data_IF_701554810659
#
_entry.id   IF_701554810659
#
_cell.length_a   1.000
_cell.length_b   1.000
_cell.length_c   1.000
_cell.angle_alpha   90.00
_cell.angle_beta   90.00
_cell.angle_gamma   90.00
#
_symmetry.space_group_name_H-M   'P 1'
#
loop_
_entity.id
_entity.type
_entity.pdbx_description
1 polymer ?
#
# COMPACT_ATOMS: atom_id res chain seq x y z
N UNK A 1 52.97 2.65 38.10
CA UNK A 1 52.29 3.20 36.60
C UNK A 1 51.68 2.68 35.60
N UNK A 2 51.98 1.45 35.96
CA UNK A 2 51.24 0.61 34.82
C UNK A 2 49.77 0.46 35.10
N UNK A 3 49.08 0.05 36.34
CA UNK A 3 48.01 0.04 36.34
C UNK A 3 46.55 1.12 36.03
N UNK A 4 47.55 2.33 35.38
CA UNK A 4 46.38 3.47 35.14
C UNK A 4 46.22 3.47 33.65
N UNK A 5 47.04 2.88 33.12
CA UNK A 5 47.07 2.59 31.53
C UNK A 5 45.73 1.66 31.56
N UNK A 6 45.72 0.37 31.75
CA UNK A 6 44.77 -0.62 31.99
C UNK A 6 43.59 -0.07 31.45
N UNK A 7 43.26 0.70 32.73
CA UNK A 7 41.90 1.02 33.50
C UNK A 7 41.50 1.96 31.82
N UNK A 8 42.10 2.91 31.65
CA UNK A 8 41.58 3.94 30.46
C UNK A 8 41.45 3.23 29.02
N UNK A 9 41.75 2.05 28.28
CA UNK A 9 41.71 1.26 27.47
C UNK A 9 40.36 0.48 27.55
N UNK A 10 40.10 0.15 28.88
CA UNK A 10 38.45 -0.10 29.28
C UNK A 10 37.44 0.71 29.01
N UNK A 11 37.56 1.63 29.40
CA UNK A 11 36.69 2.41 29.42
C UNK A 11 36.25 3.18 28.13
N UNK A 12 37.35 3.23 27.28
CA UNK A 12 37.51 3.81 25.75
C UNK A 12 36.51 2.65 24.62
N UNK A 13 36.87 1.21 25.59
CA UNK A 13 36.44 0.59 24.68
C UNK A 13 34.73 0.02 24.81
N UNK A 14 34.16 0.11 26.03
CA UNK A 14 32.93 0.21 26.02
C UNK A 14 32.45 1.40 25.78
N UNK A 15 32.89 2.69 25.60
CA UNK A 15 32.26 4.54 25.00
C UNK A 15 31.99 4.01 23.52
N UNK A 16 33.19 2.98 23.03
CA UNK A 16 33.17 2.67 21.44
C UNK A 16 31.91 1.92 21.08
N UNK A 17 31.74 1.03 22.34
CA UNK A 17 30.53 -0.19 22.07
C UNK A 17 29.09 0.55 22.06
N UNK A 18 28.80 1.37 23.27
CA UNK A 18 27.85 2.51 23.41
C UNK A 18 27.63 3.00 22.19
N UNK A 19 28.80 3.81 21.59
CA UNK A 19 28.51 4.45 20.55
C UNK A 19 28.38 3.62 19.46
N UNK A 20 28.56 2.61 18.89
CA UNK A 20 28.17 1.16 17.91
C UNK A 20 26.95 1.16 18.01
N UNK A 21 25.99 0.70 19.03
CA UNK A 21 24.82 0.10 19.13
C UNK A 21 24.19 1.72 19.17
N UNK A 22 24.45 2.63 19.15
CA UNK A 22 23.48 4.14 19.37
C UNK A 22 23.31 4.14 17.77
N UNK A 23 24.55 3.95 17.43
CA UNK A 23 24.30 4.50 15.96
C UNK A 23 23.33 3.48 14.93
N UNK A 24 23.61 1.98 15.27
CA UNK A 24 23.17 0.95 14.85
C UNK A 24 21.46 0.84 15.17
N UNK A 25 21.10 1.32 16.58
CA UNK A 25 19.95 1.63 17.08
C UNK A 25 19.01 3.23 16.15
N UNK A 26 19.99 3.89 16.18
CA UNK A 26 19.35 5.11 15.08
C UNK A 26 19.13 4.35 13.52
N UNK A 27 20.18 3.95 13.39
CA UNK A 27 19.98 3.30 11.85
C UNK A 27 18.69 3.05 11.37
N UNK A 28 18.28 1.48 12.61
CA UNK A 28 16.95 1.04 12.32
C UNK A 28 15.91 1.80 12.51
N UNK A 29 15.82 2.48 13.28
CA UNK A 29 14.89 3.56 13.81
C UNK A 29 14.30 4.22 12.44
N UNK A 30 15.53 4.94 11.63
CA UNK A 30 15.22 5.33 10.52
C UNK A 30 14.86 4.72 8.96
N UNK A 31 15.57 3.46 9.37
CA UNK A 31 14.75 2.46 8.36
C UNK A 31 13.56 2.12 8.79
N UNK A 32 13.14 1.72 9.97
CA UNK A 32 11.51 1.81 10.06
C UNK A 32 10.43 3.10 9.75
N UNK A 33 11.44 3.89 9.93
CA UNK A 33 10.90 4.96 9.62
C UNK A 33 10.03 5.27 8.01
N UNK A 34 11.59 4.99 7.46
CA UNK A 34 11.52 4.98 5.34
C UNK A 34 10.45 4.37 4.92
N UNK A 35 10.73 2.76 5.89
CA UNK A 35 9.97 2.18 5.38
C UNK A 35 8.70 2.35 5.42
N UNK A 36 7.77 2.91 6.95
CA UNK A 36 6.63 3.11 7.09
C UNK A 36 5.59 4.04 6.22
N UNK A 37 7.22 5.25 6.22
CA UNK A 37 6.46 6.23 5.33
C UNK A 37 6.05 5.83 3.48
N UNK A 38 7.38 5.15 3.28
CA UNK A 38 6.89 4.18 2.00
C UNK A 38 5.49 3.58 1.79
N UNK A 39 5.37 2.71 2.72
CA UNK A 39 4.01 2.23 3.03
C UNK A 39 2.83 3.31 3.10
N UNK A 40 2.74 4.17 3.55
CA UNK A 40 1.61 5.21 3.36
C UNK A 40 1.13 5.53 2.77
N UNK A 41 2.68 6.39 1.53
CA UNK A 41 2.25 6.90 0.70
C UNK A 41 1.72 5.90 -0.41
N UNK A 42 2.26 4.65 -0.41
CA UNK A 42 1.53 3.35 -1.84
C UNK A 42 0.18 3.24 -1.61
N UNK A 43 -0.31 3.02 -0.12
CA UNK A 43 -1.35 2.95 0.10
C UNK A 43 -2.81 3.83 -0.24
N UNK A 44 -1.85 5.03 0.13
CA UNK A 44 -2.81 6.61 -0.09
C UNK A 44 -3.11 6.32 -1.64
N UNK A 45 -1.30 5.88 -2.61
CA UNK A 45 -1.69 6.58 -4.48
C UNK A 45 -2.42 5.66 -4.53
N UNK A 46 -2.85 4.71 -3.89
CA UNK A 46 -3.54 3.11 -4.51
C UNK A 46 -5.25 3.59 -4.48
N UNK A 47 -5.41 3.66 -3.36
CA UNK A 47 -7.20 4.52 -2.81
C UNK A 47 -7.20 5.46 -3.95
N UNK A 48 -6.15 6.73 -4.13
CA UNK A 48 -6.26 7.81 -5.26
C UNK A 48 -6.73 7.29 -6.92
N UNK A 49 -6.49 6.10 -6.75
CA UNK A 49 -6.21 5.78 -8.12
C UNK A 49 -7.61 4.63 -8.58
N UNK A 50 -7.67 4.09 -7.10
CA UNK A 50 -9.22 3.06 -7.23
C UNK A 50 -10.68 4.12 -6.63
N UNK A 51 -10.02 4.86 -6.31
CA UNK A 51 -11.25 5.71 -6.14
C UNK A 51 -11.77 6.89 -7.45
N UNK A 52 -10.57 7.20 -8.03
CA UNK A 52 -10.76 8.00 -9.49
C UNK A 52 -11.18 6.90 -10.47
N UNK A 53 -10.93 5.28 -10.58
CA UNK A 53 -11.75 4.51 -11.42
C UNK A 53 -12.96 4.68 -11.06
N UNK A 54 -13.58 3.97 -9.92
CA UNK A 54 -15.20 4.19 -9.50
C UNK A 54 -15.55 5.14 -9.94
N UNK A 55 -15.39 6.17 -9.88
CA UNK A 55 -16.05 7.77 -9.59
C UNK A 55 -16.56 7.77 -11.40
N UNK A 56 -15.38 7.78 -12.21
CA UNK A 56 -15.39 8.11 -13.69
C UNK A 56 -15.88 6.97 -14.37
N UNK A 57 -15.44 6.03 -14.03
CA UNK A 57 -15.61 4.63 -14.58
C UNK A 57 -16.98 4.17 -14.49
N UNK A 58 -16.95 3.82 -12.70
CA UNK A 58 -18.12 2.84 -12.30
C UNK A 58 -17.84 1.67 -11.82
N UNK A 59 -16.12 1.19 -11.96
CA UNK A 59 -16.09 -0.43 -11.67
C UNK A 59 -16.31 -0.73 -10.15
N UNK A 60 -17.02 -1.64 -10.11
CA UNK A 60 -17.44 -1.78 -8.04
C UNK A 60 -16.09 -2.62 -8.10
N UNK A 61 -15.42 -3.11 -8.12
CA UNK A 61 -13.91 -4.03 -7.72
C UNK A 61 -13.07 -2.80 -7.38
N UNK A 62 -13.42 -1.68 -8.32
CA UNK A 62 -12.18 -0.28 -8.00
C UNK A 62 -13.43 0.43 -6.59
N UNK A 63 -14.55 0.27 -6.25
CA UNK A 63 -14.97 0.71 -5.05
C UNK A 63 -14.65 -0.37 -4.20
N UNK A 64 -14.44 -1.14 -3.88
CA UNK A 64 -14.05 -2.44 -3.08
C UNK A 64 -12.42 -2.03 -2.19
N UNK A 65 -11.80 -1.86 -3.84
CA UNK A 65 -10.45 -1.56 -3.53
C UNK A 65 -9.79 -0.43 -3.19
N UNK A 66 -11.01 0.58 -3.09
CA UNK A 66 -10.93 1.93 -2.59
C UNK A 66 -10.95 1.77 -0.96
N UNK A 67 -12.52 1.40 -0.59
CA UNK A 67 -12.68 0.98 0.75
C UNK A 67 -12.03 0.02 1.33
N UNK A 68 -11.51 -0.88 0.85
CA UNK A 68 -10.07 -1.74 1.76
C UNK A 68 -8.86 -0.78 1.70
N UNK A 69 -8.81 -0.05 1.01
CA UNK A 69 -7.06 0.75 1.13
C UNK A 69 -7.85 1.12 2.45
N UNK A 70 -8.08 2.69 2.26
CA UNK A 70 -9.34 3.27 3.49
C UNK A 70 -9.44 2.58 4.92
N UNK A 71 -10.06 1.33 4.88
CA UNK A 71 -10.42 1.04 6.73
C UNK A 71 -8.56 -0.07 6.28
N UNK A 72 -8.14 -0.50 5.77
CA UNK A 72 -6.79 -0.96 6.21
C UNK A 72 -5.77 0.38 6.36
N UNK A 73 -5.87 1.76 6.01
CA UNK A 73 -5.07 2.54 6.50
C UNK A 73 -5.14 3.59 8.08
N UNK A 74 -4.11 3.97 8.38
CA UNK A 74 -3.84 5.36 9.68
C UNK A 74 -4.74 5.78 9.43
N UNK A 75 -5.60 6.73 10.81
CA UNK A 75 -6.38 7.25 10.81
C UNK A 75 -6.27 8.89 10.25
N UNK A 76 -4.87 8.93 10.04
CA UNK A 76 -4.88 10.56 9.80
C UNK A 76 -4.57 10.33 7.84
N UNK A 77 -3.96 9.19 7.53
CA UNK A 77 -3.96 8.87 5.79
C UNK A 77 -5.64 8.58 5.51
N UNK A 78 -6.16 7.99 6.59
CA UNK A 78 -7.77 8.42 6.11
C UNK A 78 -8.71 9.71 5.68
N UNK A 79 -7.93 10.69 6.67
CA UNK A 79 -8.71 11.76 6.50
C UNK A 79 -8.45 12.66 5.32
N UNK A 80 -7.30 12.46 4.91
CA UNK A 80 -6.33 13.12 3.18
C UNK A 80 -7.04 11.90 2.43
N UNK A 81 -7.64 11.18 2.60
CA UNK A 81 -8.52 10.11 1.21
C UNK A 81 -9.89 10.54 1.27
N UNK A 82 -10.34 10.57 2.52
CA UNK A 82 -11.89 11.71 2.51
C UNK A 82 -11.61 12.91 1.84
N UNK A 83 -10.76 13.79 2.27
CA UNK A 83 -10.64 15.19 1.95
C UNK A 83 -10.46 14.87 0.39
N UNK A 84 -9.77 14.24 -0.31
CA UNK A 84 -9.74 13.93 -1.87
C UNK A 84 -10.69 13.62 -2.10
N UNK A 85 -11.98 12.75 -1.97
CA UNK A 85 -13.27 12.52 -2.69
C UNK A 85 -13.98 13.19 -2.70
N UNK A 86 -13.82 13.88 -0.98
CA UNK A 86 -14.43 15.87 -1.01
C UNK A 86 -14.01 16.86 -2.00
N UNK A 87 -12.49 16.83 -2.74
CA UNK A 87 -12.44 18.19 -3.52
C UNK A 87 -12.98 17.31 -4.42
N UNK A 88 -12.70 16.35 -5.18
CA UNK A 88 -13.38 15.58 -6.20
C UNK A 88 -14.25 15.93 -6.53
N UNK A 89 -15.78 15.50 -5.56
CA UNK A 89 -16.72 15.73 -5.46
C UNK A 89 -17.32 17.51 -5.61
N UNK A 90 -16.80 18.32 -5.06
CA UNK A 90 -16.68 19.61 -5.46
C UNK A 90 -16.10 19.89 -6.58
N UNK A 91 -15.53 19.43 -6.93
CA UNK A 91 -14.95 19.74 -8.47
C UNK A 91 -15.82 19.25 -9.95
N UNK A 92 -16.25 18.31 -9.40
CA UNK A 92 -17.65 18.44 -10.34
C UNK A 92 -19.12 18.77 -10.20
N UNK A 93 -19.10 19.37 -8.71
CA UNK A 93 -20.41 19.88 -8.56
C UNK A 93 -20.27 21.89 -9.30
N UNK A 94 -19.34 22.33 -9.19
CA UNK A 94 -18.80 23.19 -9.36
C UNK A 94 -19.15 23.37 -11.45
N UNK A 95 -19.12 22.30 -11.90
CA UNK A 95 -19.24 22.50 -13.50
C UNK A 95 -20.94 22.13 -13.73
N UNK A 96 -20.87 23.32 -14.16
CA UNK A 96 -22.34 23.38 -14.83
C UNK A 96 -22.68 22.33 -15.78
N UNK A 97 -23.41 21.12 -15.69
CA UNK A 97 -24.11 20.53 -16.31
C UNK A 97 -24.72 19.04 -16.12
N UNK A 98 -25.87 18.16 -16.31
CA UNK A 98 -25.94 17.22 -16.45
C UNK A 98 -25.31 15.92 -16.72
N UNK A 99 -24.23 15.79 -17.37
CA UNK A 99 -22.79 15.36 -17.72
C UNK A 99 -22.06 15.00 -16.71
N UNK A 100 -22.26 15.36 -15.12
CA UNK A 100 -21.52 14.90 -14.42
C UNK A 100 -22.19 14.30 -13.15
N UNK A 101 -23.83 14.01 -13.58
CA UNK A 101 -24.35 13.39 -11.83
C UNK A 101 -24.48 11.98 -11.62
N UNK A 102 -23.97 11.05 -12.58
CA UNK A 102 -23.14 9.85 -12.13
C UNK A 102 -22.01 9.84 -11.25
N UNK A 103 -21.15 10.55 -11.69
CA UNK A 103 -19.59 10.57 -11.00
C UNK A 103 -20.31 11.52 -9.24
N UNK A 104 -21.26 12.65 -9.41
CA UNK A 104 -21.27 12.93 -8.02
C UNK A 104 -22.33 12.18 -6.57
N UNK A 105 -23.27 11.47 -7.45
CA UNK A 105 -23.63 10.13 -6.87
C UNK A 105 -22.44 9.13 -6.89
N UNK A 106 -21.85 8.73 -7.60
CA UNK A 106 -20.70 7.83 -7.12
C UNK A 106 -19.61 8.41 -6.15
N UNK A 107 -19.38 9.52 -6.06
CA UNK A 107 -18.36 10.12 -4.85
C UNK A 107 -19.50 10.64 -3.89
N UNK A 108 -20.63 10.63 -3.34
CA UNK A 108 -21.52 10.69 -2.44
C UNK A 108 -21.56 9.13 -1.91
N UNK A 109 -21.83 8.53 -3.11
CA UNK A 109 -21.63 6.66 -2.67
C UNK A 109 -20.74 6.34 -1.63
N UNK A 110 -19.62 6.93 -2.19
CA UNK A 110 -18.05 6.31 -1.22
C UNK A 110 -17.81 6.95 -0.43
N UNK A 111 -18.01 8.26 -0.69
CA UNK A 111 -18.01 9.26 0.82
C UNK A 111 -18.69 8.66 2.29
N UNK A 112 -19.73 8.24 1.47
CA UNK A 112 -20.53 7.54 2.88
C UNK A 112 -20.55 6.34 3.46
N UNK A 113 -19.57 5.05 2.63
CA UNK A 113 -19.00 4.33 2.82
C UNK A 113 -17.49 4.53 3.44
N UNK A 114 -16.90 5.27 3.64
CA UNK A 114 -15.93 5.58 3.77
C UNK A 114 -16.08 6.69 5.38
N UNK A 115 -17.11 6.88 5.83
CA UNK A 115 -18.03 7.50 6.56
C UNK A 115 -18.69 6.43 7.77
N UNK A 116 -18.91 5.50 7.25
CA UNK A 116 -19.43 4.32 8.18
C UNK A 116 -18.48 4.01 9.53
N UNK A 117 -18.53 4.29 10.67
CA UNK A 117 -18.03 4.34 11.69
C UNK A 117 -18.34 2.89 12.33
N UNK A 118 -17.78 1.65 11.94
CA UNK A 118 -18.07 -0.30 12.45
C UNK A 118 -16.50 -0.44 13.22
N UNK A 119 -16.66 -1.55 13.50
CA UNK A 119 -15.27 -1.71 14.07
C UNK A 119 -14.36 -2.14 12.60
N UNK A 120 -13.57 -1.04 12.70
CA UNK A 120 -12.42 -0.38 11.67
C UNK A 120 -11.66 -1.84 11.40
N UNK A 121 -11.49 -2.94 12.37
CA UNK A 121 -10.95 -4.05 11.77
C UNK A 121 -11.43 -5.31 10.99
N UNK A 122 -12.91 -4.83 11.04
CA UNK A 122 -13.58 -6.04 10.89
C UNK A 122 -14.38 -5.74 9.38
N UNK A 123 -14.66 -4.63 9.32
CA UNK A 123 -14.49 -3.50 7.74
C UNK A 123 -13.83 -3.69 6.96
N UNK A 124 -12.34 -3.68 7.58
CA UNK A 124 -11.34 -3.56 6.78
C UNK A 124 -11.33 -5.02 6.07
N UNK A 125 -12.00 -6.23 7.12
CA UNK A 125 -11.49 -7.64 6.61
C UNK A 125 -12.38 -8.30 5.66
N UNK A 126 -13.70 -7.53 6.18
CA UNK A 126 -14.82 -7.61 5.18
C UNK A 126 -14.85 -6.81 3.73
N UNK A 127 -14.48 -6.13 3.44
CA UNK A 127 -13.79 -5.31 2.26
C UNK A 127 -12.95 -5.88 1.45
N UNK A 128 -12.00 -6.70 2.20
CA UNK A 128 -10.92 -7.33 1.55
C UNK A 128 -11.30 -8.46 1.45
N UNK A 129 -12.31 -9.44 1.68
CA UNK A 129 -12.73 -10.90 1.49
C UNK A 129 -13.63 -10.52 0.57
N UNK A 130 -14.35 -9.69 0.35
CA UNK A 130 -15.09 -9.48 -0.62
C UNK A 130 -14.31 -8.53 -1.99
N UNK A 131 -13.26 -7.89 -1.64
CA UNK A 131 -12.23 -8.31 -2.82
C UNK A 131 -12.01 -9.62 -3.56
N UNK A 132 -11.12 -10.27 -2.33
CA UNK A 132 -10.89 -11.36 -2.87
C UNK A 132 -11.81 -12.28 -3.64
N UNK A 133 -12.90 -12.09 -3.34
CA UNK A 133 -14.10 -12.57 -4.28
C UNK A 133 -14.47 -12.30 -5.90
N UNK A 134 -14.02 -10.97 -5.85
CA UNK A 134 -14.07 -10.24 -6.85
C UNK A 134 -13.11 -9.91 -8.03
N UNK A 135 -12.21 -9.04 -7.15
CA UNK A 135 -10.89 -9.00 -7.86
C UNK A 135 -9.40 -10.08 -7.55
N UNK A 136 -8.79 -10.53 -7.14
CA UNK A 136 -7.92 -11.19 -6.65
C UNK A 136 -6.53 -9.96 -7.02
N UNK A 137 -6.50 -9.55 -8.36
CA UNK A 137 -5.46 -9.02 -9.30
C UNK A 137 -5.41 -7.37 -7.88
N UNK A 138 -6.37 -6.64 -7.82
CA UNK A 138 -6.67 -5.76 -7.34
C UNK A 138 -6.05 -6.23 -5.67
N UNK A 139 -6.82 -7.24 -5.00
CA UNK A 139 -6.17 -7.55 -3.80
C UNK A 139 -4.79 -7.87 -4.02
N UNK A 140 -4.20 -8.38 -4.55
CA UNK A 140 -2.71 -8.65 -4.89
C UNK A 140 -2.03 -7.09 -4.94
N UNK A 141 -2.26 -6.33 -5.80
CA UNK A 141 -2.40 -4.78 -5.63
C UNK A 141 -1.96 -4.23 -4.84
N UNK A 142 -2.92 -4.14 -3.68
CA UNK A 142 -3.35 -3.32 -2.35
C UNK A 142 -2.20 -3.86 -1.26
N UNK A 143 -1.96 -5.26 -1.83
CA UNK A 143 -1.13 -6.13 -0.54
C UNK A 143 0.18 -5.94 -0.75
N UNK A 144 0.93 -5.39 -2.10
CA UNK A 144 2.44 -5.25 -2.25
C UNK A 144 2.39 -3.46 -2.46
N UNK A 145 1.61 -2.66 -2.39
CA UNK A 145 1.24 -1.05 -2.67
C UNK A 145 1.31 -0.81 -4.03
N UNK A 146 0.91 -1.91 -4.96
CA UNK A 146 1.23 -1.90 -5.99
C UNK A 146 0.02 -0.64 -7.09
N UNK A 147 0.12 0.84 -6.66
CA UNK A 147 -0.62 1.62 -7.60
C UNK A 147 -0.87 1.68 -9.07
N UNK A 148 0.35 0.78 -9.45
CA UNK A 148 0.11 0.94 -11.18
C UNK A 148 -0.78 -0.22 -11.67
N UNK A 149 -1.46 -0.88 -11.34
CA UNK A 149 -2.39 -1.44 -11.55
C UNK A 149 -3.51 -1.12 -11.91
N UNK A 150 -3.89 0.12 -11.54
CA UNK A 150 -5.10 1.12 -12.42
C UNK A 150 -4.12 1.74 -13.33
N UNK A 151 -3.26 2.14 -13.28
CA UNK A 151 -2.87 2.73 -14.82
C UNK A 151 -2.45 1.95 -15.86
N UNK A 152 -2.17 0.72 -15.65
CA UNK A 152 -1.97 -0.59 -16.45
C UNK A 152 -3.77 -0.70 -17.21
N UNK A 153 -4.71 -0.80 -16.76
CA UNK A 153 -5.90 -1.62 -17.07
C UNK A 153 -6.51 0.04 -17.65
N UNK A 154 -6.22 1.19 -17.04
CA UNK A 154 -6.97 2.53 -17.03
C UNK A 154 -6.11 3.99 -17.81
N UNK A 155 -4.86 3.52 -18.54
CA UNK A 155 -4.34 4.29 -19.10
C UNK A 155 -5.17 5.33 -19.52
N UNK A 156 -5.78 5.34 -20.01
CA UNK A 156 -6.56 7.00 -20.28
C UNK A 156 -7.30 7.83 -19.18
N UNK A 157 -7.56 7.58 -17.90
CA UNK A 157 -7.40 8.36 -17.13
C UNK A 157 -6.22 8.97 -16.22
N UNK A 158 -5.02 8.55 -16.47
CA UNK A 158 -3.88 8.75 -16.04
C UNK A 158 -2.99 9.53 -17.17
N UNK A 159 -2.90 9.41 -18.40
CA UNK A 159 -2.36 10.34 -19.25
C UNK A 159 -0.57 9.44 -19.23
N UNK A 160 0.08 10.81 -19.07
CA UNK A 160 1.48 10.97 -18.91
C UNK A 160 1.90 10.07 -17.47
N UNK A 161 1.17 9.68 -16.43
CA UNK A 161 1.54 8.65 -15.54
C UNK A 161 1.54 7.37 -16.03
N UNK A 162 0.15 6.99 -17.11
CA UNK A 162 0.26 5.57 -17.52
C UNK A 162 1.27 5.62 -18.55
N UNK A 163 1.63 6.29 -19.06
CA UNK A 163 2.74 6.31 -20.44
C UNK A 163 4.10 6.00 -19.49
N UNK A 164 4.65 6.98 -18.81
CA UNK A 164 5.91 6.38 -17.80
C UNK A 164 5.81 5.00 -17.04
N UNK A 165 4.78 4.49 -16.53
CA UNK A 165 4.65 3.11 -16.12
C UNK A 165 4.58 2.19 -16.96
N UNK A 166 4.19 2.18 -17.92
CA UNK A 166 4.07 1.44 -18.96
C UNK A 166 5.82 1.01 -19.86
N UNK A 167 6.30 2.38 -19.91
CA UNK A 167 7.62 2.88 -20.33
C UNK A 167 8.61 2.10 -19.10
N UNK A 168 8.69 2.14 -18.21
CA UNK A 168 9.23 1.54 -17.21
C UNK A 168 9.22 -0.19 -17.01
N UNK A 169 8.31 -0.75 -18.02
CA UNK A 169 8.10 -2.11 -17.90
C UNK A 169 7.50 -2.92 -17.05
N UNK A 170 7.12 -2.67 -16.43
CA UNK A 170 5.83 -2.97 -15.09
C UNK A 170 5.23 -4.28 -15.49
N UNK A 171 5.57 -5.02 -16.24
CA UNK A 171 4.95 -6.49 -16.52
C UNK A 171 4.40 -7.26 -15.61
N UNK A 172 3.57 -7.66 -15.87
CA UNK A 172 2.72 -8.62 -14.58
C UNK A 172 3.60 -10.06 -13.85
N UNK A 173 4.51 -10.07 -15.20
CA UNK A 173 5.50 -11.61 -15.25
C UNK A 173 6.87 -10.89 -14.46
N UNK A 174 6.69 -10.00 -13.94
CA UNK A 174 8.81 -10.39 -13.37
C UNK A 174 8.95 -10.00 -12.50
N UNK A 175 8.10 -10.33 -11.52
CA UNK A 175 7.60 -10.84 -10.06
C UNK A 175 7.29 -12.31 -9.93
N UNK A 176 6.52 -12.86 -10.80
CA UNK A 176 6.20 -14.19 -11.00
C UNK A 176 7.55 -15.40 -11.00
N UNK A 177 8.86 -15.05 -11.59
CA UNK A 177 9.37 -15.93 -11.94
C UNK A 177 10.67 -16.41 -11.06
N UNK A 178 10.91 -14.75 -10.08
CA UNK A 178 11.89 -15.11 -9.56
C UNK A 178 11.06 -15.95 -7.92
N UNK A 179 10.25 -15.96 -7.59
CA UNK A 179 9.85 -16.49 -6.48
C UNK A 179 9.23 -18.58 -7.11
N UNK A 180 9.72 -18.94 -8.07
CA UNK A 180 9.40 -20.13 -8.65
C UNK A 180 10.74 -20.77 -8.87
N UNK A 181 11.90 -19.97 -9.18
CA UNK A 181 13.44 -21.10 -8.87
C UNK A 181 13.46 -21.54 -7.84
N UNK A 182 12.92 -20.59 -6.90
CA UNK A 182 14.09 -21.36 -5.17
C UNK A 182 13.14 -22.27 -5.06
N UNK A 183 12.26 -23.12 -5.55
CA UNK A 183 11.21 -24.30 -4.76
C UNK A 183 11.83 -25.67 -5.37
N UNK A 184 12.63 -25.54 -6.79
CA UNK A 184 13.17 -26.96 -7.92
C UNK A 184 14.06 -27.82 -6.82
N UNK A 185 15.30 -26.96 -5.35
CA UNK A 185 16.10 -27.47 -4.91
C UNK A 185 15.84 -27.94 -3.59
N UNK A 186 14.69 -28.45 -2.99
CA UNK A 186 14.48 -28.94 -2.21
C UNK A 186 15.03 -30.63 -2.15
N UNK A 187 15.51 -31.29 -1.68
CA UNK A 187 15.70 -33.00 -2.17
C UNK A 187 14.17 -33.48 -0.76
N UNK A 188 13.53 -34.43 -2.42
CA UNK A 188 12.84 -35.34 -1.74
C UNK A 188 13.29 -35.98 -0.22
N UNK A 189 12.00 -35.30 0.80
CA UNK A 189 11.69 -36.60 1.79
C UNK A 189 11.49 -37.39 1.78
N UNK A 190 11.65 -38.79 1.71
CA UNK A 190 11.46 -39.91 1.69
C UNK A 190 10.49 -40.21 2.94
N UNK A 191 9.15 -40.61 2.66
CA UNK A 191 8.32 -41.00 3.66
C UNK A 191 8.63 -42.16 3.99
N UNK A 192 8.36 -42.57 5.40
CA UNK A 192 8.75 -44.13 5.97
C UNK A 192 7.16 -44.76 5.46
N UNK A 193 7.41 -46.11 5.14
CA UNK A 193 6.50 -47.03 4.74
C UNK A 193 5.43 -47.26 6.22
N UNK A 194 4.05 -47.26 5.80
CA UNK A 194 3.27 -47.48 7.37
C UNK A 194 2.90 -49.33 7.30
N UNK A 195 3.66 -49.42 8.51
CA UNK A 195 3.78 -51.25 8.97
C UNK A 195 2.62 -50.79 10.21
#
# INVERSE_FOLDING_TARGET
MLASRACVLWIDMDVAWAAFLFVLASAAVLMYAAYRYKQILSVTAYFIKAATVYILVGEEDARLAAVAADKGAALKDRNRMKEFVAMLSNSFRGQKGNRWVKQIERAGYLTKELDKVGALSQEAFEAREALCLRNEVYLRALRSGDAGVFLRRYPQLFGREAEKALATGAHPDAVAEDMVADNQNQPAKRRPAAG
#
